data_IF_039357811508
#
_entry.id   IF_039357811508
#
_cell.length_a   1.000
_cell.length_b   1.000
_cell.length_c   1.000
_cell.angle_alpha   90.00
_cell.angle_beta   90.00
_cell.angle_gamma   90.00
#
_symmetry.space_group_name_H-M   'P 1'
#
loop_
_entity.id
_entity.type
_entity.pdbx_description
1 polymer ?
#
# COMPACT_ATOMS: atom_id res chain seq x y z
N UNK A 1 16.83 3.38 -20.24
CA UNK A 1 16.70 2.35 -19.00
C UNK A 1 15.73 2.81 -17.68
N UNK A 2 16.53 4.78 -17.06
CA UNK A 2 15.58 5.31 -16.02
C UNK A 2 13.82 5.68 -16.21
N UNK A 3 13.74 5.55 -17.01
CA UNK A 3 12.03 5.92 -17.34
C UNK A 3 11.02 4.69 -16.54
N UNK A 4 11.40 3.61 -16.45
CA UNK A 4 10.25 2.20 -16.07
C UNK A 4 10.57 2.24 -14.60
N UNK A 5 11.73 2.31 -14.03
CA UNK A 5 11.73 2.43 -12.77
C UNK A 5 11.17 3.80 -11.60
N UNK A 6 11.13 4.98 -12.47
CA UNK A 6 9.93 6.07 -12.23
C UNK A 6 9.01 6.06 -12.33
N UNK A 7 8.14 5.49 -13.16
CA UNK A 7 6.74 4.61 -13.30
C UNK A 7 6.60 4.06 -12.26
N UNK A 8 7.43 2.73 -11.74
CA UNK A 8 6.81 2.38 -10.05
C UNK A 8 7.11 2.67 -9.33
N UNK A 9 7.87 3.65 -9.06
CA UNK A 9 7.89 5.08 -8.04
C UNK A 9 6.93 5.63 -7.90
N UNK A 10 6.62 6.22 -8.86
CA UNK A 10 5.42 6.96 -8.93
C UNK A 10 3.87 6.18 -9.01
N UNK A 11 3.53 4.99 -9.49
CA UNK A 11 2.80 3.98 -9.19
C UNK A 11 2.42 3.22 -7.81
N UNK A 12 3.91 3.33 -7.01
CA UNK A 12 3.40 2.62 -5.49
C UNK A 12 3.57 4.20 -4.55
N UNK A 13 3.43 5.30 -5.29
CA UNK A 13 3.80 6.70 -4.86
C UNK A 13 4.84 6.76 -3.70
N UNK A 14 6.22 6.23 -3.88
CA UNK A 14 7.17 6.34 -2.73
C UNK A 14 7.40 8.03 -2.89
N UNK A 15 8.14 8.02 -4.10
CA UNK A 15 7.88 10.07 -4.57
C UNK A 15 6.93 11.27 -3.31
N UNK A 16 5.87 10.37 -2.77
CA UNK A 16 5.07 11.13 -1.78
C UNK A 16 5.12 9.83 -1.07
N UNK A 17 5.32 10.02 0.12
CA UNK A 17 5.22 9.22 1.56
C UNK A 17 4.24 9.50 2.47
N UNK A 18 3.47 10.45 2.50
CA UNK A 18 2.77 11.55 3.50
C UNK A 18 1.62 10.23 3.39
N UNK A 19 1.12 9.61 2.19
CA UNK A 19 -0.28 8.77 2.35
C UNK A 19 0.38 7.29 3.20
N UNK A 20 1.43 7.04 3.40
CA UNK A 20 2.22 5.90 3.89
C UNK A 20 2.09 6.21 5.44
N UNK A 21 2.67 7.50 5.63
CA UNK A 21 2.54 7.91 6.64
C UNK A 21 1.54 8.15 7.67
N UNK A 22 0.84 8.51 7.08
CA UNK A 22 -0.88 8.69 7.76
C UNK A 22 -1.46 7.24 8.24
N UNK A 23 -0.78 5.95 7.01
CA UNK A 23 -1.21 5.04 7.67
C UNK A 23 -0.52 4.14 8.60
N UNK A 24 0.92 4.17 8.85
CA UNK A 24 1.89 3.90 9.90
C UNK A 24 0.98 4.56 11.32
N UNK A 25 1.07 5.69 11.12
CA UNK A 25 1.04 6.90 12.75
C UNK A 25 -0.14 5.81 13.11
N UNK A 26 -1.41 5.49 13.31
CA UNK A 26 -2.23 4.95 13.88
C UNK A 26 -2.04 3.76 14.22
N UNK A 27 -0.76 3.11 13.56
CA UNK A 27 -0.46 1.65 13.93
C UNK A 27 0.60 2.20 15.05
N UNK A 28 1.62 3.06 15.53
CA UNK A 28 2.28 3.32 16.21
C UNK A 28 1.65 3.59 17.27
N UNK A 29 0.59 4.27 17.65
CA UNK A 29 -0.40 4.21 18.39
C UNK A 29 -0.84 3.48 18.89
N UNK A 30 -1.15 2.55 18.18
CA UNK A 30 -1.54 0.91 18.74
C UNK A 30 -0.66 0.11 19.38
N UNK A 31 0.25 0.04 18.98
CA UNK A 31 1.83 -0.46 19.97
C UNK A 31 2.08 0.42 20.84
N UNK A 32 1.67 1.99 20.98
CA UNK A 32 2.34 2.38 22.51
C UNK A 32 1.13 2.10 23.37
N UNK A 33 -0.07 2.21 23.33
CA UNK A 33 -0.76 2.02 23.96
C UNK A 33 -0.62 0.43 24.21
N UNK A 34 0.18 -0.58 24.03
CA UNK A 34 -0.03 -1.75 24.25
C UNK A 34 1.46 -1.70 25.53
N UNK A 35 1.62 -0.75 25.70
CA UNK A 35 2.50 -0.44 26.75
C UNK A 35 3.91 -1.58 26.65
N UNK A 36 4.62 -2.17 25.52
CA UNK A 36 5.73 -2.89 25.40
C UNK A 36 6.71 -2.68 26.06
N UNK A 37 8.02 -3.73 26.40
CA UNK A 37 9.07 -2.92 26.18
C UNK A 37 9.60 -2.47 24.85
N UNK A 38 10.74 -1.62 25.07
CA UNK A 38 11.48 -0.88 23.94
C UNK A 38 12.30 -1.62 23.25
N UNK A 39 12.31 -3.10 22.83
CA UNK A 39 12.72 -3.78 21.85
C UNK A 39 11.55 -4.12 20.90
N UNK A 40 10.85 -4.26 21.05
CA UNK A 40 9.40 -4.73 20.86
C UNK A 40 8.93 -3.54 20.42
N UNK A 41 8.53 -2.22 21.18
CA UNK A 41 8.08 -0.92 20.22
C UNK A 41 9.17 -0.82 19.05
N UNK A 42 10.15 -1.23 19.01
CA UNK A 42 11.03 -0.91 18.11
C UNK A 42 10.73 -1.62 16.82
N UNK A 43 10.67 -2.65 17.07
CA UNK A 43 10.22 -3.97 16.11
C UNK A 43 9.82 -3.82 15.55
N UNK A 44 8.11 -3.90 16.04
CA UNK A 44 6.83 -3.74 15.26
C UNK A 44 6.33 -2.39 14.94
N UNK A 45 7.39 -1.03 15.17
CA UNK A 45 7.22 0.24 14.72
C UNK A 45 7.77 0.03 13.20
N UNK A 46 9.06 -0.68 13.59
CA UNK A 46 9.61 -0.66 12.33
C UNK A 46 8.76 -1.76 11.34
N UNK A 47 8.37 -2.79 11.60
CA UNK A 47 7.68 -3.74 10.87
C UNK A 47 6.30 -3.16 10.06
N UNK A 48 5.62 -2.14 11.09
CA UNK A 48 4.11 -1.38 10.68
C UNK A 48 4.81 -0.25 10.06
N UNK A 49 6.22 0.65 9.79
CA UNK A 49 6.34 1.51 9.07
C UNK A 49 6.47 0.70 7.57
N UNK A 50 7.71 -0.31 7.51
CA UNK A 50 7.33 -1.08 6.61
C UNK A 50 6.21 -1.16 6.03
N UNK A 51 5.36 -1.72 6.30
CA UNK A 51 4.26 -2.58 6.00
C UNK A 51 3.18 -1.40 5.59
N UNK A 52 3.31 -0.28 6.07
CA UNK A 52 2.40 0.82 5.79
C UNK A 52 2.71 1.57 4.35
N UNK A 53 4.11 1.40 3.70
CA UNK A 53 4.95 1.81 2.56
C UNK A 53 4.41 0.97 1.68
N UNK A 54 4.49 -0.11 1.84
CA UNK A 54 4.15 -1.60 0.74
C UNK A 54 2.46 -2.04 0.79
N UNK A 55 1.74 -1.85 1.45
CA UNK A 55 0.03 -1.41 1.53
C UNK A 55 -0.18 -0.33 0.91
N UNK A 56 0.41 0.42 1.13
CA UNK A 56 -0.19 1.97 0.71
C UNK A 56 0.47 1.99 -0.95
N UNK A 57 1.20 1.57 -1.25
CA UNK A 57 1.84 1.32 -3.11
C UNK A 57 0.88 0.20 -3.39
N UNK A 58 0.29 -1.12 -3.00
CA UNK A 58 -0.21 -1.82 -3.50
C UNK A 58 -1.87 -1.32 -3.81
N UNK A 59 -2.31 -0.37 -2.58
CA UNK A 59 -3.63 0.17 -2.51
C UNK A 59 -3.91 1.63 -3.39
N UNK A 60 -2.67 1.91 -4.20
CA UNK A 60 -2.33 2.56 -5.18
C UNK A 60 -2.83 2.36 -6.06
N UNK A 61 -1.38 1.39 -6.60
CA UNK A 61 -1.58 0.49 -7.92
C UNK A 61 -3.04 -0.08 -8.07
N UNK A 62 -3.37 -0.63 -7.43
CA UNK A 62 -5.40 -0.77 -7.42
C UNK A 62 -5.62 0.00 -7.76
N UNK A 63 -5.89 1.29 -7.19
CA UNK A 63 -6.88 2.43 -7.77
C UNK A 63 -6.66 2.47 -9.19
N UNK A 64 -5.06 3.15 -9.44
CA UNK A 64 -5.05 3.25 -10.71
C UNK A 64 -5.25 2.37 -11.79
N UNK A 65 -5.16 0.80 -11.57
CA UNK A 65 -5.70 0.05 -12.55
C UNK A 65 -7.12 0.14 -13.01
N UNK A 66 -8.05 0.22 -11.67
CA UNK A 66 -9.67 0.28 -11.41
C UNK A 66 -9.92 1.77 -12.57
N UNK A 67 -9.46 2.81 -11.94
CA UNK A 67 -9.53 4.25 -12.58
C UNK A 67 -8.80 4.51 -13.58
N UNK A 68 -7.75 3.96 -14.43
CA UNK A 68 -7.42 4.09 -15.54
C UNK A 68 -8.13 4.59 -16.51
N UNK A 69 -9.50 4.26 -17.23
CA UNK A 69 -10.28 4.86 -17.88
C UNK A 69 -10.53 6.41 -17.82
N UNK A 70 -11.26 6.54 -16.51
CA UNK A 70 -11.31 7.85 -15.96
C UNK A 70 -10.18 8.70 -15.66
N UNK A 71 -9.28 7.76 -15.42
CA UNK A 71 -7.83 9.06 -14.59
C UNK A 71 -7.30 9.55 -16.13
N UNK A 72 -7.66 8.84 -17.24
CA UNK A 72 -7.15 9.38 -18.66
C UNK A 72 -7.81 10.76 -19.19
N UNK A 73 -8.99 10.35 -18.98
CA UNK A 73 -10.14 11.76 -18.43
C UNK A 73 -9.84 13.23 -17.67
N UNK A 74 -8.92 13.14 -17.20
CA UNK A 74 -8.98 14.09 -15.70
C UNK A 74 -7.19 15.00 -15.76
N UNK A 75 -7.05 16.07 -15.65
CA UNK A 75 -6.01 16.78 -15.90
C UNK A 75 -4.86 16.16 -15.11
N UNK A 76 -5.47 16.06 -13.69
CA UNK A 76 -4.78 15.70 -12.54
C UNK A 76 -4.21 14.26 -12.67
N UNK A 77 -4.95 13.64 -13.29
CA UNK A 77 -4.18 11.75 -13.01
C UNK A 77 -4.10 11.18 -14.66
N UNK A 78 -4.28 12.16 -15.67
CA UNK A 78 -3.97 11.53 -16.96
C UNK A 78 -2.56 10.81 -17.10
N UNK A 79 -1.81 11.50 -16.07
CA UNK A 79 -0.03 11.41 -16.10
C UNK A 79 0.18 9.98 -15.34
N UNK A 80 -1.09 9.70 -14.45
CA UNK A 80 -0.49 7.91 -14.31
C UNK A 80 -0.15 7.26 -14.47
N UNK A 81 1.06 6.70 -14.12
CA UNK A 81 1.88 5.66 -15.18
C UNK A 81 0.51 4.27 -16.37
N UNK A 82 -0.38 3.72 -15.26
CA UNK A 82 -1.22 3.11 -15.99
C UNK A 82 -2.11 3.64 -17.02
N UNK A 83 -2.63 5.33 -16.48
CA UNK A 83 -3.63 5.83 -17.25
C UNK A 83 -2.77 6.29 -18.49
N UNK A 84 -1.54 6.50 -18.40
CA UNK A 84 -0.68 7.24 -19.85
C UNK A 84 -0.18 6.17 -20.18
N UNK A 85 -0.31 4.65 -19.89
CA UNK A 85 0.09 3.38 -20.83
C UNK A 85 1.53 3.60 -20.70
N UNK A 86 1.98 4.45 -19.59
CA UNK A 86 3.62 4.17 -19.26
C UNK A 86 4.15 2.85 -18.40
N UNK A 87 3.47 2.17 -18.18
CA UNK A 87 3.25 1.05 -17.39
C UNK A 87 1.93 0.05 -18.06
N UNK A 88 1.95 -1.50 -18.06
CA UNK A 88 0.71 -2.21 -18.38
C UNK A 88 0.00 -2.32 -17.19
N UNK A 89 -1.10 -2.94 -17.40
CA UNK A 89 -1.76 -2.92 -16.16
C UNK A 89 -1.63 -4.74 -16.06
N UNK A 90 -0.64 -5.70 -16.61
CA UNK A 90 -0.14 -7.10 -16.24
C UNK A 90 0.88 -6.42 -15.27
N UNK A 91 2.05 -5.29 -15.23
CA UNK A 91 2.65 -5.07 -14.70
C UNK A 91 2.37 -4.17 -13.60
N UNK A 92 1.47 -3.47 -13.80
CA UNK A 92 0.85 -2.86 -12.57
C UNK A 92 0.02 -4.13 -11.58
N UNK A 93 -0.39 -5.30 -11.93
CA UNK A 93 -0.92 -6.60 -11.18
C UNK A 93 0.11 -7.40 -10.55
N UNK A 94 1.61 -7.64 -11.46
CA UNK A 94 2.13 -8.20 -10.77
C UNK A 94 3.33 -7.51 -9.64
N UNK A 95 3.32 -5.70 -9.94
CA UNK A 95 3.78 -4.77 -8.61
C UNK A 95 2.61 -5.23 -7.45
N UNK A 96 1.86 -5.26 -7.62
CA UNK A 96 1.04 -5.06 -6.94
C UNK A 96 0.70 -6.98 -5.52
N UNK A 97 1.26 -8.01 -6.26
CA UNK A 97 0.88 -9.06 -5.80
C UNK A 97 2.47 -9.27 -5.26
N UNK A 98 3.60 -8.61 -5.78
CA UNK A 98 4.96 -8.10 -5.10
C UNK A 98 4.51 -7.54 -3.72
N UNK A 99 4.10 -6.58 -3.47
CA UNK A 99 3.80 -5.60 -2.81
C UNK A 99 3.08 -6.99 -1.38
N UNK A 100 1.82 -7.25 -1.88
CA UNK A 100 1.17 -8.09 -1.23
C UNK A 100 2.00 -9.26 -0.36
N UNK A 101 3.05 -9.63 -1.13
CA UNK A 101 3.74 -10.89 -0.67
C UNK A 101 4.75 -10.19 0.58
N UNK A 102 5.36 -9.09 0.18
CA UNK A 102 6.09 -8.32 0.95
C UNK A 102 5.00 -7.74 2.13
N UNK A 103 3.66 -7.80 2.60
CA UNK A 103 2.83 -7.70 3.26
C UNK A 103 2.44 -8.71 3.99
N UNK A 104 2.71 -10.11 3.60
CA UNK A 104 2.40 -11.20 4.19
C UNK A 104 3.49 -11.12 5.28
N UNK A 105 4.51 -10.80 4.63
CA UNK A 105 6.11 -11.10 5.73
C UNK A 105 5.73 -10.53 7.29
N UNK A 106 4.97 -9.43 6.98
CA UNK A 106 4.46 -8.56 8.66
C UNK A 106 3.18 -9.57 9.34
N UNK A 107 2.64 -9.78 8.53
CA UNK A 107 1.36 -10.90 9.18
C UNK A 107 1.83 -11.92 9.73
N UNK A 108 3.12 -12.70 9.62
CA UNK A 108 3.40 -13.92 9.97
C UNK A 108 3.94 -13.29 11.33
N UNK A 109 4.58 -11.78 11.51
CA UNK A 109 4.77 -11.54 12.96
C UNK A 109 4.14 -11.00 13.85
N UNK A 110 2.82 -11.36 13.40
CA UNK A 110 1.80 -10.76 14.47
C UNK A 110 0.54 -12.13 14.87
N UNK A 111 0.66 -11.11 16.28
CA UNK A 111 -0.11 -12.40 17.02
C UNK A 111 -1.51 -13.00 16.07
N UNK A 112 -2.19 -14.04 16.46
CA UNK A 112 -3.16 -14.37 15.72
C UNK A 112 -4.36 -13.81 15.66
N UNK A 113 -4.79 -12.97 16.71
CA UNK A 113 -6.01 -12.33 16.82
C UNK A 113 -5.93 -11.08 15.73
N UNK A 114 -4.79 -10.53 15.80
CA UNK A 114 -4.38 -9.68 15.07
C UNK A 114 -4.40 -9.93 13.00
N UNK A 115 -4.05 -10.75 12.87
CA UNK A 115 -4.31 -11.80 11.70
C UNK A 115 -6.01 -12.07 11.49
N UNK A 116 -6.09 -12.79 12.60
CA UNK A 116 -7.68 -12.91 12.48
C UNK A 116 -8.88 -11.59 11.73
N UNK A 117 -8.09 -10.78 12.54
CA UNK A 117 -9.08 -8.84 12.36
C UNK A 117 -8.15 -8.29 11.32
N UNK A 118 -7.54 -8.53 10.60
CA UNK A 118 -6.62 -8.77 9.64
C UNK A 118 -7.55 -9.12 8.28
N UNK A 119 -7.46 -10.30 8.32
CA UNK A 119 -8.58 -10.91 7.40
C UNK A 119 -9.71 -10.22 7.36
N UNK A 120 -10.61 -10.21 8.09
CA UNK A 120 -11.72 -10.18 8.16
C UNK A 120 -11.76 -8.69 7.14
N UNK A 121 -10.91 -7.39 7.49
CA UNK A 121 -10.90 -6.47 6.90
C UNK A 121 -10.72 -6.10 5.38
N UNK A 122 -10.19 -7.29 4.91
CA UNK A 122 -9.48 -7.38 3.29
C UNK A 122 -10.88 -7.10 2.50
N UNK A 123 -12.35 -7.77 2.77
CA UNK A 123 -12.78 -7.47 1.92
C UNK A 123 -13.91 -5.83 1.85
N UNK A 124 -13.65 -5.22 2.84
CA UNK A 124 -13.33 -3.93 2.92
C UNK A 124 -12.68 -3.26 1.70
N UNK A 125 -11.43 -3.29 2.07
CA UNK A 125 -10.68 -2.93 1.41
C UNK A 125 -10.49 -3.15 0.42
N UNK A 126 -10.91 -4.40 -0.19
CA UNK A 126 -11.14 -4.86 -2.06
C UNK A 126 -12.40 -4.03 -2.15
N UNK A 127 -13.59 -3.25 -1.61
CA UNK A 127 -14.81 -3.09 -2.19
C UNK A 127 -14.56 -1.17 -2.28
N UNK A 128 -13.65 -0.64 -1.33
CA UNK A 128 -14.02 0.60 -1.21
C UNK A 128 -13.83 1.81 -2.09
N UNK A 129 -12.78 0.46 -3.54
CA UNK A 129 -13.09 1.84 -4.75
C UNK A 129 -13.84 1.35 -5.77
N UNK A 130 -14.74 0.50 -5.53
CA UNK A 130 -16.45 0.63 -5.76
C UNK A 130 -17.30 1.10 -5.66
N UNK A 131 -16.83 1.78 -4.30
CA UNK A 131 -17.95 2.82 -3.75
C UNK A 131 -18.16 3.89 -4.34
N UNK A 132 -17.74 4.36 -5.50
CA UNK A 132 -17.36 5.66 -6.13
C UNK A 132 -18.80 6.53 -6.29
#
# INVERSE_FOLDING_TARGET
MNNKVNNFINLGRFNKPLGALLLAWPCTWGVMIANPEINSLIFYNTLFFFSAFIMRAAGCAWNDILDRNIDRMVERTKYRPIAAKTLSITEGLLFIIICLVLGLFTLLFLPTKAIVICLISIPFIILYPLTK
#
